data_IF_241886067479
#
_entry.id   IF_241886067479
#
_cell.length_a   1.000
_cell.length_b   1.000
_cell.length_c   1.000
_cell.angle_alpha   90.00
_cell.angle_beta   90.00
_cell.angle_gamma   90.00
#
_symmetry.space_group_name_H-M   'P 1'
#
loop_
_entity.id
_entity.type
_entity.pdbx_description
1 polymer ?
#
# COMPACT_ATOMS: atom_id res chain seq x y z
N UNK A 1 -19.59 2.00 13.00
CA UNK A 1 -18.81 2.43 11.71
C UNK A 1 -18.35 3.99 11.67
N UNK A 2 -17.55 4.70 11.56
CA UNK A 2 -17.43 6.24 11.44
C UNK A 2 -17.61 6.20 10.02
N UNK A 3 -17.85 7.06 9.23
CA UNK A 3 -17.37 7.78 7.99
C UNK A 3 -16.46 7.09 7.24
N UNK A 4 -15.92 6.84 6.08
CA UNK A 4 -14.50 6.50 5.52
C UNK A 4 -14.38 7.92 4.33
N UNK A 5 -13.43 8.54 4.27
CA UNK A 5 -12.91 9.61 3.32
C UNK A 5 -11.94 9.03 2.64
N UNK A 6 -11.78 9.08 1.35
CA UNK A 6 -11.04 8.75 0.22
C UNK A 6 -9.84 9.95 0.45
N UNK A 7 -8.57 9.91 0.15
CA UNK A 7 -7.69 11.30 0.28
C UNK A 7 -6.94 10.90 -0.41
N UNK A 8 -6.39 11.59 -1.56
CA UNK A 8 -5.51 11.50 -2.78
C UNK A 8 -4.76 13.10 -2.42
N UNK A 9 -3.37 12.74 -2.40
CA UNK A 9 -2.44 14.09 -2.48
C UNK A 9 -2.14 14.45 -3.39
N UNK A 10 -1.83 15.97 -3.78
CA UNK A 10 -2.07 16.97 -4.95
C UNK A 10 -1.27 16.27 -6.23
N UNK A 11 -0.12 16.00 -5.91
CA UNK A 11 0.95 15.94 -6.75
C UNK A 11 0.28 14.38 -7.65
N UNK A 12 -0.15 13.54 -7.04
CA UNK A 12 -0.47 12.27 -7.69
C UNK A 12 -1.97 12.68 -8.25
N UNK A 13 -2.78 13.85 -7.79
CA UNK A 13 -4.15 14.07 -8.94
C UNK A 13 -3.96 14.72 -9.63
N UNK A 14 -2.65 15.71 -9.37
CA UNK A 14 -2.36 16.54 -10.73
C UNK A 14 -1.53 15.66 -12.01
N UNK A 15 -0.91 14.89 -11.58
CA UNK A 15 0.08 13.75 -12.50
C UNK A 15 -1.19 12.97 -12.93
N UNK A 16 -2.35 12.64 -12.44
CA UNK A 16 -2.86 12.30 -13.13
C UNK A 16 -4.36 13.31 -14.39
N UNK A 17 -4.47 14.35 -13.52
CA UNK A 17 -5.03 15.39 -14.82
C UNK A 17 -4.21 15.71 -15.71
N UNK A 18 -3.17 15.95 -15.62
CA UNK A 18 -1.90 16.87 -16.67
C UNK A 18 -1.96 15.66 -17.94
N UNK A 19 -2.60 14.29 -18.36
CA UNK A 19 -2.37 12.95 -18.75
C UNK A 19 -3.74 13.02 -19.73
N UNK A 20 -5.10 13.59 -18.73
CA UNK A 20 -6.38 13.91 -20.17
C UNK A 20 -7.25 15.05 -20.30
N UNK A 21 -6.87 16.05 -20.30
CA UNK A 21 -7.74 17.36 -20.60
C UNK A 21 -8.61 17.65 -20.64
N UNK A 22 -9.60 16.44 -20.66
CA UNK A 22 -11.33 16.21 -21.08
C UNK A 22 -11.62 15.71 -19.71
N UNK A 23 -10.62 15.59 -18.41
CA UNK A 23 -11.18 14.35 -17.52
C UNK A 23 -10.57 15.71 -16.11
N UNK A 24 -10.37 16.99 -15.89
CA UNK A 24 -9.68 18.02 -15.16
C UNK A 24 -10.69 17.84 -14.00
N UNK A 25 -12.06 18.10 -14.25
CA UNK A 25 -12.77 17.74 -13.00
C UNK A 25 -13.19 16.91 -12.60
N UNK A 26 -13.07 15.60 -13.53
CA UNK A 26 -13.62 14.34 -13.52
C UNK A 26 -12.63 13.51 -12.27
N UNK A 27 -11.22 13.95 -11.47
CA UNK A 27 -10.67 13.22 -10.98
C UNK A 27 -10.09 14.08 -9.36
N UNK A 28 -10.73 15.47 -9.81
CA UNK A 28 -10.70 16.50 -8.49
C UNK A 28 -12.27 15.79 -7.40
N UNK A 29 -12.97 15.53 -8.05
CA UNK A 29 -13.85 14.83 -7.08
C UNK A 29 -13.66 13.47 -5.99
N UNK A 30 -12.44 12.84 -6.63
CA UNK A 30 -12.11 11.76 -5.22
C UNK A 30 -10.77 12.70 -4.20
N UNK A 31 -10.33 13.12 -4.57
CA UNK A 31 -9.21 14.48 -3.34
C UNK A 31 -10.16 14.47 -1.86
N UNK A 32 -11.50 14.21 -2.02
CA UNK A 32 -12.30 14.72 -0.67
C UNK A 32 -13.88 13.72 -0.59
N UNK A 33 -14.00 12.35 -1.12
CA UNK A 33 -15.00 12.05 -1.60
C UNK A 33 -14.99 11.32 -0.32
N UNK A 34 -16.52 11.26 0.65
CA UNK A 34 -16.95 11.11 1.71
C UNK A 34 -17.87 9.40 0.93
N UNK A 35 -17.22 8.46 1.62
CA UNK A 35 -17.77 7.25 1.12
C UNK A 35 -18.70 6.74 1.78
N UNK A 36 -20.19 6.37 0.76
CA UNK A 36 -21.02 5.94 1.26
C UNK A 36 -21.42 4.64 1.32
N UNK A 37 -20.37 3.94 -0.06
CA UNK A 37 -20.86 2.30 -0.05
C UNK A 37 -19.56 2.13 -1.00
N UNK A 38 -18.56 0.87 -0.65
CA UNK A 38 -17.63 0.48 -1.16
C UNK A 38 -17.59 -0.87 -1.38
N UNK A 39 -17.61 -1.59 -2.09
CA UNK A 39 -17.26 -2.72 -2.53
C UNK A 39 -16.29 -3.20 -3.50
N UNK A 40 -14.89 -4.06 -3.21
CA UNK A 40 -14.12 -5.02 -3.55
C UNK A 40 -14.03 -6.54 -3.86
N UNK A 41 -13.38 -6.81 -4.78
CA UNK A 41 -13.30 -8.43 -5.06
C UNK A 41 -11.90 -7.89 -5.73
N UNK A 42 -10.79 -8.87 -5.16
CA UNK A 42 -9.62 -9.19 -5.07
C UNK A 42 -8.95 -10.62 -5.37
N UNK A 43 -8.40 -10.92 -6.85
CA UNK A 43 -7.80 -11.77 -6.89
C UNK A 43 -6.61 -11.89 -6.62
N UNK A 44 -5.18 -12.59 -6.81
CA UNK A 44 -4.46 -12.90 -7.05
C UNK A 44 -3.46 -14.79 -7.18
N UNK A 45 -3.31 -14.84 -8.35
CA UNK A 45 -2.80 -15.90 -9.02
C UNK A 45 -1.60 -16.19 -8.12
N UNK A 46 -1.16 -17.73 -8.66
CA UNK A 46 0.00 -18.16 -8.44
C UNK A 46 1.59 -17.64 -9.45
N UNK A 47 0.93 -16.89 -10.19
CA UNK A 47 1.95 -16.22 -10.84
C UNK A 47 2.25 -15.00 -10.55
N UNK A 48 1.39 -14.53 -9.70
CA UNK A 48 1.45 -12.93 -8.99
C UNK A 48 0.45 -12.10 -9.78
N UNK A 49 -0.37 -12.24 -10.59
CA UNK A 49 -1.24 -11.29 -11.35
C UNK A 49 -2.28 -11.56 -9.89
N UNK A 50 -2.54 -10.40 -9.73
CA UNK A 50 -3.37 -9.20 -9.19
C UNK A 50 -4.40 -8.75 -9.91
N UNK A 51 -5.91 -9.10 -9.94
CA UNK A 51 -6.66 -8.40 -10.46
C UNK A 51 -7.96 -8.32 -9.73
N UNK A 52 -7.98 -6.97 -9.26
CA UNK A 52 -9.18 -5.72 -8.83
C UNK A 52 -10.21 -5.15 -9.46
N UNK A 53 -11.17 -5.60 -9.04
CA UNK A 53 -12.64 -4.92 -8.87
C UNK A 53 -12.94 -4.10 -7.91
N UNK A 54 -13.43 -2.98 -8.39
CA UNK A 54 -14.10 -1.88 -6.94
C UNK A 54 -15.01 -1.01 -7.52
N UNK A 55 -16.42 -1.13 -7.15
CA UNK A 55 -17.33 0.30 -7.01
C UNK A 55 -16.80 0.57 -5.74
N UNK A 56 -16.71 2.22 -5.90
CA UNK A 56 -16.84 3.03 -4.71
C UNK A 56 -18.63 4.32 -4.89
N UNK A 57 -19.03 4.72 -3.81
CA UNK A 57 -20.09 5.61 -4.32
C UNK A 57 -19.69 6.75 -3.15
N UNK A 58 -20.28 7.63 -3.68
CA UNK A 58 -19.93 8.61 -2.23
C UNK A 58 -20.25 9.85 -3.11
N UNK A 59 -20.24 11.06 -1.83
CA UNK A 59 -19.99 12.57 -2.20
C UNK A 59 -18.66 13.42 -1.89
N UNK A 60 -18.49 13.74 -2.98
CA UNK A 60 -17.48 14.97 -2.90
C UNK A 60 -17.90 15.94 -2.74
N UNK A 61 -16.87 16.62 -2.12
CA UNK A 61 -16.53 18.37 -1.88
C UNK A 61 -15.72 18.71 -2.48
N UNK A 62 -15.32 19.52 -3.27
CA UNK A 62 -14.90 20.19 -4.35
C UNK A 62 -15.47 22.22 -4.51
N UNK A 63 -14.18 22.78 -3.72
CA UNK A 63 -14.45 24.35 -4.36
C UNK A 63 -16.46 25.08 -3.32
N UNK A 64 -16.27 24.15 -2.39
CA UNK A 64 -17.87 24.74 -1.91
C UNK A 64 -18.83 23.81 -2.52
N UNK A 65 -18.71 23.24 -3.47
CA UNK A 65 -19.77 22.28 -4.09
C UNK A 65 -19.76 20.83 -3.62
N UNK A 66 -21.00 20.13 -3.71
CA UNK A 66 -21.23 19.21 -3.74
C UNK A 66 -21.62 18.17 -4.57
N UNK A 67 -21.39 16.58 -5.52
CA UNK A 67 -21.35 16.27 -6.62
C UNK A 67 -21.16 14.80 -6.04
N UNK A 68 -22.62 13.90 -6.54
CA UNK A 68 -22.44 12.16 -6.53
C UNK A 68 -21.55 11.99 -6.94
N UNK A 69 -21.04 11.02 -6.40
CA UNK A 69 -19.88 9.96 -7.23
C UNK A 69 -20.18 8.69 -7.22
N UNK A 70 -19.69 7.93 -8.61
CA UNK A 70 -20.00 6.75 -8.48
C UNK A 70 -18.47 5.69 -9.34
N UNK A 71 -17.40 5.37 -8.76
CA UNK A 71 -16.36 5.08 -9.12
C UNK A 71 -16.29 3.34 -9.53
N UNK A 72 -16.36 3.28 -10.81
CA UNK A 72 -16.04 1.80 -11.14
C UNK A 72 -14.46 2.02 -11.37
N UNK A 73 -13.61 0.83 -10.95
CA UNK A 73 -12.44 0.77 -11.22
C UNK A 73 -11.90 -0.77 -11.34
N UNK A 74 -11.25 -1.28 -12.86
CA UNK A 74 -10.83 -2.18 -12.73
C UNK A 74 -9.34 -2.04 -12.83
N UNK A 75 -8.29 -3.06 -12.44
CA UNK A 75 -6.87 -3.10 -12.33
C UNK A 75 -6.58 -4.38 -12.34
N UNK A 76 -4.97 -4.66 -12.72
CA UNK A 76 -4.21 -5.59 -13.28
C UNK A 76 -2.70 -4.86 -12.81
N UNK A 77 -2.20 -6.02 -12.09
CA UNK A 77 -0.77 -5.75 -12.03
C UNK A 77 -0.07 -7.04 -11.38
N UNK A 78 1.11 -7.26 -12.03
CA UNK A 78 1.89 -8.36 -11.56
C UNK A 78 2.80 -7.89 -10.45
N UNK A 79 2.56 -8.56 -9.16
CA UNK A 79 2.80 -7.67 -8.01
C UNK A 79 4.16 -8.27 -7.41
N UNK A 80 4.57 -9.26 -8.15
CA UNK A 80 5.78 -9.90 -8.10
C UNK A 80 7.16 -8.81 -8.84
N UNK A 81 6.51 -8.35 -10.06
CA UNK A 81 7.20 -7.40 -10.85
C UNK A 81 7.64 -6.24 -10.24
N UNK A 82 6.20 -5.79 -9.34
CA UNK A 82 6.01 -4.31 -8.88
C UNK A 82 7.32 -4.45 -7.36
N UNK A 83 7.54 -5.51 -6.71
CA UNK A 83 8.16 -5.95 -5.96
C UNK A 83 9.74 -6.09 -5.99
N UNK A 84 9.63 -6.73 -7.10
CA UNK A 84 11.52 -6.65 -7.48
C UNK A 84 11.51 -4.94 -8.12
N UNK A 85 10.50 -4.26 -8.71
CA UNK A 85 11.32 -3.16 -9.32
C UNK A 85 11.51 -1.93 -8.17
N UNK A 86 10.72 -2.36 -6.75
CA UNK A 86 10.85 -1.75 -5.74
C UNK A 86 11.74 -2.19 -5.15
N UNK A 87 12.29 -2.98 -5.20
CA UNK A 87 13.52 -3.51 -4.37
C UNK A 87 13.02 -4.18 -2.86
N UNK A 88 11.86 -4.26 -2.82
CA UNK A 88 11.34 -4.66 -1.83
C UNK A 88 11.68 -5.79 -0.85
N UNK A 89 12.55 -6.36 -1.20
CA UNK A 89 13.09 -7.89 -0.83
C UNK A 89 14.56 -7.55 0.14
N UNK A 90 15.38 -6.47 -1.19
CA UNK A 90 16.65 -6.53 -0.51
C UNK A 90 16.43 -5.19 0.63
N UNK A 91 15.46 -4.81 0.99
CA UNK A 91 15.17 -3.59 1.72
C UNK A 91 14.61 -3.99 2.54
N UNK A 92 13.83 -5.53 2.98
CA UNK A 92 13.45 -6.08 3.99
C UNK A 92 14.24 -7.11 4.79
N UNK A 93 15.54 -7.33 3.75
CA UNK A 93 16.71 -8.56 4.30
C UNK A 93 17.83 -7.70 5.18
N UNK A 94 17.91 -6.05 4.41
CA UNK A 94 18.83 -5.04 4.93
C UNK A 94 18.29 -4.48 6.23
N UNK A 95 16.72 -4.31 6.48
CA UNK A 95 16.31 -4.23 7.82
C UNK A 95 16.48 -5.23 8.73
N UNK A 96 15.85 -6.94 8.15
CA UNK A 96 15.87 -7.45 8.84
C UNK A 96 17.46 -7.73 9.75
N UNK A 97 18.84 -7.73 9.16
CA UNK A 97 20.06 -7.92 9.64
C UNK A 97 20.12 -6.69 10.44
N UNK A 98 19.92 -5.34 10.27
CA UNK A 98 19.66 -4.51 11.33
C UNK A 98 19.14 -4.58 12.12
N UNK A 99 17.89 -5.29 12.12
CA UNK A 99 17.28 -5.07 13.69
C UNK A 99 16.83 -6.87 14.33
N UNK A 100 17.15 -7.95 13.69
CA UNK A 100 17.07 -8.73 14.18
C UNK A 100 18.72 -9.82 14.87
N UNK A 101 19.44 -8.87 15.21
CA UNK A 101 20.56 -9.18 15.68
C UNK A 101 20.30 -9.86 17.32
N UNK A 102 20.30 -11.19 17.04
CA UNK A 102 20.00 -11.63 18.38
C UNK A 102 21.25 -11.98 18.83
N UNK A 103 21.16 -11.51 20.67
CA UNK A 103 21.99 -11.41 21.59
C UNK A 103 22.82 -12.89 21.08
N UNK A 104 24.01 -12.73 21.25
CA UNK A 104 25.30 -14.11 20.84
C UNK A 104 24.88 -14.38 22.75
N UNK A 105 24.66 -15.65 23.14
CA UNK A 105 25.01 -15.94 24.17
C UNK A 105 26.95 -16.60 24.11
N UNK A 106 27.22 -15.76 24.59
CA UNK A 106 28.68 -15.94 24.46
C UNK A 106 28.72 -17.16 25.84
N UNK A 107 28.79 -18.48 24.90
CA UNK A 107 29.43 -20.01 25.49
C UNK A 107 30.48 -19.52 26.36
N UNK A 108 29.91 -19.45 27.35
CA UNK A 108 31.02 -19.90 28.75
C UNK A 108 32.15 -21.23 27.71
N UNK A 109 33.09 -20.98 27.51
CA UNK A 109 34.57 -21.51 27.33
C UNK A 109 35.59 -21.67 28.52
N UNK A 110 35.15 -22.60 29.24
CA UNK A 110 36.25 -23.34 29.81
C UNK A 110 37.16 -22.66 31.14
N UNK A 111 37.24 -23.34 32.08
CA UNK A 111 38.54 -23.54 32.93
C UNK A 111 38.83 -25.39 33.58
N UNK A 112 39.57 -25.72 33.07
CA UNK A 112 39.93 -27.26 33.56
C UNK A 112 41.00 -26.67 34.08
N UNK A 113 40.87 -27.37 35.98
CA UNK A 113 42.28 -27.03 36.76
C UNK A 113 42.27 -28.79 37.59
N UNK A 114 43.51 -29.11 37.65
CA UNK A 114 43.39 -30.63 38.46
C UNK A 114 43.68 -30.67 39.97
N UNK A 115 43.16 -31.85 40.47
CA UNK A 115 43.57 -32.45 41.70
C UNK A 115 43.81 -31.28 42.75
N UNK A 116 43.96 -32.35 43.86
CA UNK A 116 44.07 -33.25 44.94
C UNK A 116 43.19 -33.90 46.47
N UNK A 117 43.58 -35.20 46.18
CA UNK A 117 43.45 -36.33 47.49
C UNK A 117 42.75 -36.22 48.49
#
# INVERSE_FOLDING_TARGET
PGPMTLRIDQDTADAIVKDNMVAGAAINWLRYMEISQSWTKLNVDNLGVLTMQAAIKGTSRVEGKSSFVNLNYTHEENIFTLWRSLRFGDNLQTWFEQHAAIPLLRGSTGKESEEQQ
#
